data_IF_127074539076
#
_entry.id   IF_127074539076
#
_cell.length_a   1.000
_cell.length_b   1.000
_cell.length_c   1.000
_cell.angle_alpha   90.00
_cell.angle_beta   90.00
_cell.angle_gamma   90.00
#
_symmetry.space_group_name_H-M   'P 1'
#
loop_
_entity.id
_entity.type
_entity.pdbx_description
1 polymer ?
#
# COMPACT_ATOMS: atom_id res chain seq x y z
N UNK A 1 -3.85 77.09 -15.12
CA UNK A 1 -4.15 75.69 -14.17
C UNK A 1 -3.45 74.29 -14.79
N UNK A 2 -2.57 73.92 -14.53
CA UNK A 2 -1.94 72.56 -14.43
C UNK A 2 -2.57 71.10 -13.82
N UNK A 3 -3.31 70.47 -14.32
CA UNK A 3 -4.01 69.24 -13.26
C UNK A 3 -3.22 68.01 -13.50
N UNK A 4 -2.72 67.71 -12.54
CA UNK A 4 -1.96 66.13 -12.47
C UNK A 4 -2.85 64.78 -11.87
N UNK A 5 -2.67 64.03 -13.09
CA UNK A 5 -3.48 63.01 -12.68
C UNK A 5 -2.34 62.12 -11.88
N UNK A 6 -2.74 61.32 -10.65
CA UNK A 6 -2.14 60.48 -10.08
C UNK A 6 -2.69 59.14 -10.26
N UNK A 7 -2.15 58.37 -10.99
CA UNK A 7 -2.55 56.76 -11.06
C UNK A 7 -2.10 56.18 -10.32
N UNK A 8 -3.27 55.60 -9.79
CA UNK A 8 -3.50 54.25 -8.81
C UNK A 8 -2.85 52.56 -9.42
N UNK A 9 -1.70 52.51 -9.07
CA UNK A 9 -1.62 51.21 -9.44
C UNK A 9 -1.99 50.29 -8.24
N UNK A 10 -3.13 49.28 -8.43
CA UNK A 10 -3.51 48.25 -7.37
C UNK A 10 -2.39 47.23 -7.96
N UNK A 11 -1.90 47.14 -6.73
CA UNK A 11 -0.84 46.05 -6.58
C UNK A 11 -1.77 44.38 -6.45
N UNK A 12 -1.86 43.89 -6.88
CA UNK A 12 -2.68 42.54 -6.64
C UNK A 12 -1.28 41.40 -6.13
N UNK A 13 -1.62 41.30 -4.55
CA UNK A 13 -1.06 40.20 -4.14
C UNK A 13 -1.75 38.98 -4.15
N UNK A 14 -0.92 38.46 -4.95
CA UNK A 14 -1.70 36.71 -4.97
C UNK A 14 -0.96 36.01 -3.80
N UNK A 15 -2.59 35.70 -3.00
CA UNK A 15 -1.71 34.63 -1.89
C UNK A 15 -1.69 33.27 -2.32
N UNK A 16 -0.36 33.07 -2.41
CA UNK A 16 -0.64 31.36 -2.88
C UNK A 16 -0.80 31.08 -1.50
N UNK A 17 -2.09 30.30 -1.69
CA UNK A 17 -1.92 29.47 -0.22
C UNK A 17 -1.09 27.90 -0.48
N UNK A 18 0.20 28.14 0.51
CA UNK A 18 0.80 26.83 1.00
C UNK A 18 0.34 25.49 1.26
N UNK A 19 0.16 24.75 0.31
CA UNK A 19 -0.40 23.61 0.52
C UNK A 19 0.10 22.47 1.44
N UNK A 20 -0.29 22.05 2.59
CA UNK A 20 -0.45 21.64 3.88
C UNK A 20 0.64 20.22 2.55
N UNK A 21 1.88 19.97 4.13
CA UNK A 21 2.82 18.96 3.47
C UNK A 21 1.69 17.57 4.32
N UNK A 22 2.19 16.70 3.06
CA UNK A 22 1.72 15.12 4.11
C UNK A 22 2.07 14.87 5.71
N UNK A 23 1.21 14.12 5.69
CA UNK A 23 0.60 14.09 7.87
C UNK A 23 1.37 12.86 7.68
N UNK A 24 2.48 11.96 8.38
CA UNK A 24 2.60 11.04 8.64
C UNK A 24 1.45 10.22 9.65
N UNK A 25 1.42 8.88 8.86
CA UNK A 25 0.30 7.59 9.94
C UNK A 25 0.64 6.35 9.69
N UNK A 26 1.02 6.02 10.84
CA UNK A 26 1.42 4.76 11.10
C UNK A 26 0.21 3.75 11.10
N UNK A 27 0.48 2.54 10.56
CA UNK A 27 -0.20 1.51 10.26
C UNK A 27 -0.75 0.80 11.65
N UNK A 28 -1.70 0.56 11.94
CA UNK A 28 -2.21 0.00 12.67
C UNK A 28 -1.72 -2.22 12.38
N UNK A 29 -1.47 -2.92 12.80
CA UNK A 29 -0.51 -3.61 12.81
C UNK A 29 -1.81 -4.87 12.77
N UNK A 30 -2.72 -4.30 14.13
CA UNK A 30 -4.09 -5.31 14.73
C UNK A 30 -4.84 -5.23 14.09
N UNK A 31 -5.03 -4.22 12.57
CA UNK A 31 -6.45 -4.02 11.82
C UNK A 31 -6.26 -4.22 10.45
N UNK A 32 -4.58 -4.34 9.95
CA UNK A 32 -3.87 -4.47 9.00
C UNK A 32 -3.55 -5.90 8.32
N UNK A 33 -4.15 -6.18 6.77
CA UNK A 33 -3.80 -7.55 6.61
C UNK A 33 -3.83 -7.46 4.84
N UNK A 34 -3.55 -8.58 4.55
CA UNK A 34 -3.21 -8.72 3.14
C UNK A 34 -3.70 -10.11 2.73
N UNK A 35 -5.23 -10.28 1.97
CA UNK A 35 -5.40 -11.85 1.52
C UNK A 35 -4.55 -11.71 0.16
N UNK A 36 -3.99 -13.24 0.21
CA UNK A 36 -4.20 -13.88 -1.38
C UNK A 36 -4.48 -14.93 -2.07
N UNK A 37 -4.98 -14.94 -2.60
CA UNK A 37 -5.16 -15.82 -3.53
C UNK A 37 -4.63 -17.33 -5.22
N UNK A 38 -4.62 -18.40 -4.68
CA UNK A 38 -4.42 -18.80 -6.27
C UNK A 38 -5.07 -19.93 -6.67
N UNK A 39 -5.28 -20.63 -7.81
CA UNK A 39 -6.20 -21.75 -8.22
C UNK A 39 -4.91 -22.71 -7.85
N UNK A 40 -5.49 -23.96 -7.55
CA UNK A 40 -4.80 -25.00 -7.10
C UNK A 40 -5.34 -26.25 -8.22
N UNK A 41 -4.83 -26.69 -9.40
CA UNK A 41 -4.68 -28.03 -10.04
C UNK A 41 -6.35 -27.84 -10.82
N UNK A 42 -6.90 -26.76 -10.78
CA UNK A 42 -8.50 -26.18 -11.49
C UNK A 42 -9.21 -26.99 -10.23
N UNK A 43 -8.84 -27.27 -8.88
CA UNK A 43 -10.19 -28.14 -8.30
C UNK A 43 -10.55 -27.06 -6.82
N UNK A 44 -9.43 -26.05 -6.68
CA UNK A 44 -10.17 -25.28 -5.45
C UNK A 44 -8.93 -24.03 -5.69
N UNK A 45 -9.82 -22.85 -4.93
CA UNK A 45 -9.02 -21.80 -4.34
C UNK A 45 -8.34 -21.65 -3.16
N UNK A 46 -6.81 -21.61 -3.16
CA UNK A 46 -6.00 -21.83 -2.14
C UNK A 46 -6.17 -20.10 -1.49
N UNK A 47 -6.69 -19.97 -0.57
CA UNK A 47 -6.17 -18.76 0.48
C UNK A 47 -5.19 -18.61 1.81
N UNK A 48 -4.37 -17.82 1.48
CA UNK A 48 -3.49 -17.00 2.39
C UNK A 48 -4.02 -15.80 2.72
N UNK A 49 -2.78 -15.54 3.99
CA UNK A 49 -2.89 -13.90 4.69
C UNK A 49 -1.42 -13.48 5.33
N UNK A 50 -1.07 -12.21 4.88
CA UNK A 50 -0.31 -11.79 5.64
C UNK A 50 -0.18 -10.85 6.77
N UNK A 51 0.20 -10.66 7.73
CA UNK A 51 -0.26 -9.85 8.97
C UNK A 51 1.21 -9.15 9.53
N UNK A 52 1.32 -8.52 10.42
CA UNK A 52 2.63 -8.05 11.00
C UNK A 52 2.84 -6.45 10.26
N UNK A 53 2.21 -6.02 9.93
CA UNK A 53 2.35 -5.11 8.77
C UNK A 53 3.35 -3.79 9.85
N UNK A 54 4.54 -3.72 9.43
CA UNK A 54 5.33 -2.39 9.76
C UNK A 54 5.27 -1.42 8.76
N UNK A 55 5.53 0.44 9.30
CA UNK A 55 5.74 1.16 7.82
C UNK A 55 5.03 2.52 8.15
N UNK A 56 4.95 3.09 7.26
CA UNK A 56 4.12 4.48 7.16
C UNK A 56 3.42 4.85 5.59
N UNK A 57 2.31 5.49 6.20
CA UNK A 57 2.07 6.45 4.66
C UNK A 57 1.53 7.97 5.09
N UNK A 58 2.73 8.69 4.43
CA UNK A 58 2.32 9.94 4.06
C UNK A 58 1.39 10.20 3.24
N UNK A 59 0.25 10.74 4.38
CA UNK A 59 -1.27 10.92 3.91
C UNK A 59 -1.31 12.66 3.19
N UNK A 60 -1.58 12.61 2.03
CA UNK A 60 -1.73 14.05 2.56
C UNK A 60 -3.58 14.16 1.86
N UNK A 61 -4.57 14.94 2.65
CA UNK A 61 -6.14 14.28 2.55
C UNK A 61 -6.64 15.36 1.32
N UNK A 62 -5.53 16.29 1.32
CA UNK A 62 -6.89 17.48 0.41
C UNK A 62 -5.18 17.58 -1.21
N UNK A 63 -4.57 16.71 -1.49
CA UNK A 63 -3.40 16.85 -2.50
C UNK A 63 -3.30 15.17 -2.33
N UNK A 64 -3.78 13.92 -2.46
CA UNK A 64 -3.78 12.66 -2.52
C UNK A 64 -2.71 12.11 -3.45
N UNK A 65 -2.49 12.73 -4.31
CA UNK A 65 -1.27 12.51 -5.44
C UNK A 65 -0.06 12.85 -4.42
N UNK A 66 0.12 13.68 -3.42
CA UNK A 66 1.65 14.11 -3.14
C UNK A 66 1.76 12.92 -1.69
N UNK A 67 1.05 12.32 -1.89
CA UNK A 67 0.93 10.89 -0.60
C UNK A 67 1.69 10.16 -1.06
N UNK A 68 3.14 9.16 0.43
CA UNK A 68 3.52 8.23 -0.39
C UNK A 68 3.25 6.98 0.67
N UNK A 69 3.33 5.53 0.53
CA UNK A 69 3.40 4.78 1.19
C UNK A 69 5.02 4.08 1.10
N UNK A 70 5.59 3.67 2.09
CA UNK A 70 6.42 2.26 2.35
C UNK A 70 6.18 1.88 3.59
N UNK A 71 6.13 0.56 2.78
CA UNK A 71 5.54 -0.71 4.41
C UNK A 71 6.45 -2.07 4.24
N UNK A 72 6.45 -2.65 5.37
CA UNK A 72 7.46 -4.06 4.95
C UNK A 72 6.39 -5.16 6.43
N UNK A 73 6.61 -6.24 5.89
CA UNK A 73 5.72 -7.30 6.20
C UNK A 73 7.03 -8.92 6.41
N UNK A 74 7.19 -9.20 7.67
CA UNK A 74 8.07 -10.26 8.05
C UNK A 74 7.05 -11.65 7.01
N UNK A 75 8.05 -12.50 6.16
CA UNK A 75 8.00 -13.59 5.61
C UNK A 75 6.72 -14.45 6.54
N UNK A 76 7.60 -14.79 7.80
CA UNK A 76 7.22 -15.48 8.85
C UNK A 76 5.68 -15.12 9.37
N UNK A 77 4.81 -13.86 9.15
CA UNK A 77 3.91 -13.59 9.46
C UNK A 77 2.78 -14.05 8.28
N UNK A 78 3.32 -15.10 7.13
CA UNK A 78 2.37 -15.54 6.53
C UNK A 78 1.78 -16.73 7.02
N UNK A 79 0.00 -16.79 7.05
CA UNK A 79 -0.70 -17.99 7.02
C UNK A 79 -1.20 -18.13 6.22
N UNK A 80 -1.22 -19.90 5.97
CA UNK A 80 -1.56 -20.66 5.11
C UNK A 80 -2.60 -21.70 5.20
N UNK A 81 -3.30 -21.35 6.52
CA UNK A 81 -4.08 -22.31 7.09
C UNK A 81 -3.91 -23.87 7.08
N UNK A 82 -2.50 -24.21 6.67
CA UNK A 82 -1.69 -25.40 7.22
C UNK A 82 -0.45 -25.53 7.05
N UNK A 83 -0.30 -25.93 8.35
CA UNK A 83 1.29 -25.60 9.03
C UNK A 83 2.48 -26.31 8.12
N UNK A 84 1.75 -27.46 8.06
CA UNK A 84 3.08 -28.13 6.58
C UNK A 84 2.93 -27.71 5.10
N UNK A 85 2.29 -26.70 5.00
CA UNK A 85 2.50 -26.09 3.53
C UNK A 85 3.16 -24.67 3.73
N UNK A 86 3.03 -23.87 4.76
CA UNK A 86 3.81 -23.33 5.67
C UNK A 86 5.22 -23.48 5.28
N UNK A 87 5.30 -24.80 5.82
CA UNK A 87 6.83 -24.90 5.99
C UNK A 87 7.51 -25.63 4.72
N UNK A 88 6.57 -26.27 3.67
CA UNK A 88 6.92 -26.29 2.14
C UNK A 88 7.24 -25.06 1.80
N UNK A 89 6.59 -23.79 1.74
CA UNK A 89 6.66 -22.63 1.07
C UNK A 89 8.23 -22.09 2.02
N UNK A 90 8.60 -22.36 3.06
CA UNK A 90 9.81 -21.71 3.34
C UNK A 90 10.98 -22.38 2.73
N UNK A 91 10.59 -24.05 2.09
CA UNK A 91 11.96 -24.36 1.33
C UNK A 91 12.24 -23.79 0.27
N UNK A 92 13.30 -24.43 -0.02
CA UNK A 92 14.20 -23.67 -1.66
C UNK A 92 13.35 -23.97 -2.77
N UNK A 93 12.59 -24.60 -2.59
CA UNK A 93 11.06 -24.78 -3.94
C UNK A 93 10.31 -23.78 -3.80
N UNK A 94 10.62 -22.78 -3.09
CA UNK A 94 10.05 -21.04 -3.05
C UNK A 94 10.60 -20.13 -2.67
N UNK A 95 10.46 -20.42 -1.37
CA UNK A 95 11.00 -18.95 -0.82
C UNK A 95 12.62 -19.24 -0.24
N UNK A 96 12.70 -20.10 -0.29
CA UNK A 96 14.47 -20.48 0.67
C UNK A 96 14.61 -19.44 1.63
N UNK A 97 13.46 -19.54 2.63
CA UNK A 97 13.49 -18.30 3.72
C UNK A 97 14.55 -18.78 4.93
N UNK A 98 15.31 -17.46 4.74
CA UNK A 98 15.62 -17.19 6.05
C UNK A 98 14.54 -16.19 7.49
N UNK A 99 14.69 -16.35 8.46
CA UNK A 99 14.01 -15.82 9.52
C UNK A 99 13.51 -14.50 9.65
N UNK A 100 14.33 -13.87 9.28
CA UNK A 100 14.31 -12.31 8.42
C UNK A 100 13.86 -11.91 7.80
N UNK A 101 13.13 -13.17 6.70
CA UNK A 101 13.16 -12.07 5.41
C UNK A 101 11.72 -11.36 5.56
N UNK A 102 11.88 -10.34 4.29
CA UNK A 102 10.68 -9.11 4.73
C UNK A 102 10.01 -9.60 2.98
N UNK A 103 9.26 -9.08 3.46
CA UNK A 103 8.00 -8.65 2.24
C UNK A 103 7.99 -6.74 2.03
N UNK A 104 8.53 -5.92 1.19
CA UNK A 104 8.40 -4.29 1.16
C UNK A 104 7.77 -4.16 -0.04
N UNK A 105 6.55 -3.47 0.01
CA UNK A 105 6.62 -2.09 -0.93
C UNK A 105 6.71 -0.89 -0.69
N UNK A 106 7.31 -0.50 -1.65
CA UNK A 106 7.16 1.29 -1.82
C UNK A 106 6.85 1.55 -3.06
N UNK A 107 6.03 2.75 -2.79
CA UNK A 107 5.17 4.15 -3.60
C UNK A 107 6.06 4.72 -4.63
N UNK A 108 6.20 4.52 -6.22
CA UNK A 108 6.94 5.60 -6.48
C UNK A 108 5.92 6.84 -7.49
N UNK A 109 4.38 6.22 -7.46
CA UNK A 109 3.87 7.70 -7.71
C UNK A 109 2.40 6.99 -7.37
N UNK A 110 1.21 8.30 -6.95
CA UNK A 110 -0.35 7.95 -7.01
C UNK A 110 -0.29 8.81 -8.11
N UNK A 111 -1.74 8.17 -8.74
CA UNK A 111 -2.66 8.70 -9.68
C UNK A 111 -4.15 8.73 -8.93
N UNK A 112 -4.74 9.57 -8.94
CA UNK A 112 -6.11 9.89 -8.15
C UNK A 112 -7.17 9.77 -9.79
N UNK A 113 -8.24 8.55 -9.05
CA UNK A 113 -8.81 8.27 -10.71
C UNK A 113 -10.05 8.42 -10.38
N UNK A 114 -10.73 9.14 -8.93
CA UNK A 114 -11.82 9.41 -8.90
C UNK A 114 -11.82 9.61 -7.38
N UNK A 115 -12.97 10.07 -6.96
CA UNK A 115 -13.36 10.97 -5.52
C UNK A 115 -12.39 10.02 -4.16
N UNK A 116 -12.37 9.01 -4.10
CA UNK A 116 -11.58 8.24 -3.11
C UNK A 116 -10.68 6.77 -3.31
N UNK A 117 -10.50 7.27 -4.85
CA UNK A 117 -9.47 6.24 -5.61
C UNK A 117 -8.71 6.86 -6.47
N UNK A 118 -7.34 5.41 -6.36
CA UNK A 118 -6.70 6.04 -6.91
C UNK A 118 -5.38 4.63 -7.24
N UNK A 119 -4.56 4.94 -8.33
CA UNK A 119 -3.78 3.51 -8.52
C UNK A 119 -2.30 4.46 -7.88
N UNK A 120 -2.05 3.37 -7.29
CA UNK A 120 -0.49 3.28 -6.26
C UNK A 120 0.40 2.56 -7.06
N UNK A 121 1.46 3.67 -7.97
CA UNK A 121 2.42 2.88 -8.62
C UNK A 121 3.66 2.66 -7.75
N UNK A 122 4.33 1.53 -7.63
CA UNK A 122 5.60 1.35 -6.81
C UNK A 122 5.97 0.14 -7.06
N UNK A 123 7.45 -0.10 -5.78
CA UNK A 123 8.07 -1.33 -6.33
C UNK A 123 8.03 -2.21 -5.11
N UNK A 124 7.40 -3.60 -5.52
CA UNK A 124 7.51 -4.58 -4.71
C UNK A 124 8.50 -5.24 -4.27
N UNK A 125 9.29 -5.94 -3.43
CA UNK A 125 10.44 -6.17 -3.38
C UNK A 125 9.76 -7.91 -2.57
N UNK A 126 10.15 -9.10 -3.11
CA UNK A 126 9.41 -10.45 -2.57
C UNK A 126 10.53 -11.21 -3.17
N UNK A 127 10.89 -11.97 -2.54
CA UNK A 127 12.03 -13.05 -2.31
C UNK A 127 13.29 -12.47 -2.97
N UNK A 128 13.48 -11.62 -2.73
CA UNK A 128 14.40 -10.97 -3.11
C UNK A 128 14.50 -10.19 -4.29
N UNK A 129 13.56 -10.27 -5.09
CA UNK A 129 13.44 -9.41 -6.28
C UNK A 129 12.71 -8.30 -6.27
N UNK A 130 12.78 -7.15 -6.94
CA UNK A 130 12.04 -6.23 -6.91
C UNK A 130 11.43 -6.20 -8.22
N UNK A 131 10.57 -5.78 -8.36
CA UNK A 131 9.54 -5.38 -9.52
C UNK A 131 8.24 -4.59 -9.07
N UNK A 132 7.84 -3.22 -10.13
CA UNK A 132 7.13 -2.71 -10.17
C UNK A 132 5.61 -3.09 -10.45
N UNK A 133 4.92 -2.87 -9.38
CA UNK A 133 3.20 -3.04 -9.64
C UNK A 133 2.12 -2.01 -9.53
N UNK A 134 1.13 -2.20 -9.61
CA UNK A 134 0.61 -1.02 -9.40
C UNK A 134 -0.73 -1.50 -8.62
N UNK A 135 -0.98 -1.09 -7.73
CA UNK A 135 -2.42 -1.27 -6.46
C UNK A 135 -3.17 -0.10 -7.14
N UNK A 136 -4.32 -0.86 -7.18
CA UNK A 136 -6.01 -0.18 -7.37
C UNK A 136 -6.32 -0.21 -6.01
N UNK A 137 -6.42 1.45 -5.25
CA UNK A 137 -6.52 1.84 -3.97
C UNK A 137 -8.33 2.41 -4.14
N UNK A 138 -8.19 2.32 -2.64
CA UNK A 138 -9.57 3.04 -2.25
C UNK A 138 -8.84 3.56 -0.93
N UNK A 139 -9.78 4.53 -0.76
CA UNK A 139 -9.86 4.98 0.58
C UNK A 139 -11.31 4.76 1.17
N UNK A 140 -11.32 4.26 2.30
CA UNK A 140 -12.56 3.80 2.72
C UNK A 140 -13.12 4.87 3.68
N UNK A 141 -12.29 5.56 4.69
CA UNK A 141 -13.09 6.55 5.59
C UNK A 141 -11.70 7.01 6.45
N UNK A 142 -12.30 8.51 6.45
CA UNK A 142 -11.11 9.45 7.22
C UNK A 142 -11.96 9.63 8.57
N UNK A 143 -11.28 10.23 9.52
CA UNK A 143 -11.85 10.65 10.93
C UNK A 143 -11.30 10.58 11.97
N UNK A 144 -11.88 10.83 13.20
CA UNK A 144 -11.37 10.33 14.64
C UNK A 144 -12.08 9.51 14.46
N UNK A 145 -11.24 8.78 14.79
CA UNK A 145 -11.11 6.68 15.83
C UNK A 145 -12.35 7.24 16.65
N UNK A 146 -13.35 6.33 16.85
CA UNK A 146 -14.46 6.55 18.06
C UNK A 146 -14.02 6.03 19.07
N UNK A 147 -13.03 5.32 19.35
CA UNK A 147 -12.13 4.85 20.38
C UNK A 147 -11.06 5.21 20.82
N UNK A 148 -10.20 5.54 19.94
CA UNK A 148 -8.65 5.97 19.81
C UNK A 148 -9.20 7.72 20.33
N UNK A 149 -9.89 8.26 19.92
CA UNK A 149 -10.27 10.21 19.82
C UNK A 149 -8.57 10.35 18.92
N UNK A 150 -8.20 9.95 18.06
CA UNK A 150 -7.32 10.13 16.93
C UNK A 150 -7.75 10.39 15.79
N UNK A 151 -6.91 11.19 14.92
CA UNK A 151 -6.96 10.93 13.37
C UNK A 151 -6.97 9.60 12.86
N UNK A 152 -7.56 8.88 11.88
CA UNK A 152 -7.23 7.64 11.11
C UNK A 152 -8.06 7.50 10.24
N UNK A 153 -7.32 6.77 9.44
CA UNK A 153 -7.51 6.49 7.96
C UNK A 153 -7.89 4.95 7.66
N UNK A 154 -8.53 4.51 6.64
CA UNK A 154 -8.96 3.18 6.69
C UNK A 154 -8.75 3.29 4.95
N UNK A 155 -7.81 2.15 4.25
CA UNK A 155 -7.39 1.81 2.54
C UNK A 155 -8.43 0.39 2.78
N UNK A 156 -8.49 0.08 1.24
CA UNK A 156 -8.36 -1.04 0.95
C UNK A 156 -7.40 -0.87 -0.42
N UNK A 157 -6.79 -2.19 -0.89
CA UNK A 157 -6.38 -2.33 -2.66
C UNK A 157 -6.54 -3.12 -3.04
N UNK A 158 -6.63 -3.71 -4.12
CA UNK A 158 -6.66 -4.63 -5.05
C UNK A 158 -4.82 -4.64 -6.16
N UNK A 159 -4.14 -5.73 -6.20
CA UNK A 159 -3.66 -6.23 -7.29
C UNK A 159 -3.11 -7.29 -7.62
N UNK A 160 -2.88 -8.17 -8.37
CA UNK A 160 -2.21 -9.30 -8.91
C UNK A 160 -0.25 -9.50 -9.34
N UNK A 161 0.08 -10.31 -9.16
CA UNK A 161 1.72 -10.84 -9.61
C UNK A 161 1.07 -12.12 -9.90
N UNK A 162 2.57 -11.87 -10.86
CA UNK A 162 2.86 -13.63 -11.30
C UNK A 162 4.24 -14.20 -9.96
N UNK A 163 4.30 -14.94 -9.55
CA UNK A 163 4.84 -16.28 -9.21
C UNK A 163 6.26 -16.27 -9.68
N UNK A 164 6.14 -16.74 -10.74
CA UNK A 164 7.22 -16.85 -11.96
C UNK A 164 8.14 -15.29 -11.73
N UNK A 165 7.37 -14.41 -11.51
CA UNK A 165 8.63 -12.62 -11.36
C UNK A 165 9.33 -12.77 -10.57
N UNK A 166 8.94 -13.73 -8.96
CA UNK A 166 9.45 -13.37 -8.20
C UNK A 166 10.31 -14.67 -7.82
N UNK A 167 10.88 -15.72 -8.80
CA UNK A 167 11.41 -17.16 -9.22
C UNK A 167 10.53 -17.55 -8.24
N UNK A 168 9.26 -17.96 -7.64
CA UNK A 168 8.16 -18.28 -7.19
C UNK A 168 7.45 -19.37 -7.83
N UNK A 169 7.73 -19.66 -9.47
CA UNK A 169 6.93 -19.82 -10.16
C UNK A 169 6.54 -21.52 -9.85
N UNK A 170 7.25 -22.16 -9.29
CA UNK A 170 6.85 -23.62 -8.86
C UNK A 170 5.63 -24.62 -8.96
N UNK A 171 5.52 -25.44 -9.65
CA UNK A 171 4.59 -26.16 -10.79
C UNK A 171 3.57 -25.29 -11.18
N UNK A 172 3.90 -24.11 -11.93
CA UNK A 172 3.13 -23.38 -12.80
C UNK A 172 3.33 -24.21 -13.93
N UNK A 173 2.36 -24.19 -14.79
CA UNK A 173 0.80 -23.45 -14.80
C UNK A 173 -0.27 -23.99 -13.92
N UNK A 174 0.38 -25.37 -13.36
CA UNK A 174 -0.98 -26.37 -13.12
C UNK A 174 -1.21 -26.05 -12.02
N UNK A 175 -0.23 -25.45 -10.74
CA UNK A 175 -0.77 -24.33 -9.62
C UNK A 175 -0.32 -22.92 -10.66
N UNK A 176 -1.68 -22.11 -10.59
CA UNK A 176 -1.59 -20.88 -11.05
C UNK A 176 -0.46 -20.25 -10.80
N UNK A 177 0.13 -19.27 -11.77
CA UNK A 177 1.38 -18.19 -11.50
C UNK A 177 1.01 -17.02 -11.19
N UNK A 178 -0.64 -16.54 -11.77
CA UNK A 178 -1.19 -15.73 -10.96
C UNK A 178 -1.33 -15.62 -9.60
N UNK A 179 -1.53 -14.57 -9.29
CA UNK A 179 -1.88 -14.81 -7.40
C UNK A 179 -2.34 -13.44 -7.46
N UNK A 180 -3.75 -13.75 -6.44
CA UNK A 180 -4.79 -12.30 -6.48
C UNK A 180 -4.31 -11.64 -5.32
N UNK A 181 -3.96 -10.56 -4.85
CA UNK A 181 -3.81 -9.58 -3.78
C UNK A 181 -4.75 -8.72 -3.32
N UNK A 182 -5.55 -9.15 -1.95
CA UNK A 182 -6.44 -8.02 -1.03
C UNK A 182 -5.46 -7.91 -0.31
N UNK A 183 -5.58 -6.54 -0.06
CA UNK A 183 -5.29 -5.50 0.94
C UNK A 183 -6.17 -4.48 1.84
N UNK A 184 -6.23 -4.74 3.37
CA UNK A 184 -7.50 -4.19 4.01
C UNK A 184 -6.32 -3.52 5.11
N UNK A 185 -6.24 -1.64 5.36
CA UNK A 185 -5.22 -1.28 6.14
C UNK A 185 -5.75 -0.03 6.56
N UNK A 186 -5.84 0.09 7.93
CA UNK A 186 -5.76 0.83 9.04
C UNK A 186 -4.22 1.88 9.68
N UNK A 187 -4.28 3.24 9.40
CA UNK A 187 -3.67 3.94 10.10
C UNK A 187 -4.11 5.30 11.04
N UNK A 188 -3.01 5.20 11.62
CA UNK A 188 -3.05 6.35 13.12
C UNK A 188 -2.33 7.38 12.46
N UNK A 189 -2.85 9.22 12.59
CA UNK A 189 -2.38 9.79 12.69
C UNK A 189 -0.87 10.23 13.48
N UNK A 190 0.00 9.82 13.62
CA UNK A 190 1.64 9.89 14.50
C UNK A 190 1.01 11.26 15.10
N UNK A 191 1.75 11.57 16.45
CA UNK A 191 1.95 12.41 17.01
C UNK A 191 2.65 13.29 16.62
N UNK A 192 2.42 14.72 16.19
CA UNK A 192 3.65 15.46 15.87
C UNK A 192 4.94 15.83 17.29
#
# INVERSE_FOLDING_TARGET
>A
MKTTLIAAALAAVAVTGAAAAPEKYVLDSSHSQILFDYNHLGYSTTYGMFAGFEGEIMFDQEDPAASSVAVSMPLSMMFTGWQARFDHFMTKDFFDATEDETVSFTSTAIEVTGDNTAKISGDLTLNGVTKPVVLDAKLNQTGDHPMAKKPWAGFDATTSVLRSDYNLGQFAPFVSDEVNIKISVEAMKADS
#
